data_IF_670112440007
#
_entry.id   IF_670112440007
#
_cell.length_a   1.000
_cell.length_b   1.000
_cell.length_c   1.000
_cell.angle_alpha   90.00
_cell.angle_beta   90.00
_cell.angle_gamma   90.00
#
_symmetry.space_group_name_H-M   'P 1'
#
loop_
_entity.id
_entity.type
_entity.pdbx_description
1 polymer ?
#
# COMPACT_ATOMS: atom_id res chain seq x y z
N UNK A 1 -5.60 -12.55 -5.75
CA UNK A 1 -4.96 -11.46 -4.96
C UNK A 1 -3.77 -11.96 -4.14
N UNK A 2 -3.67 -12.48 -3.58
CA UNK A 2 -2.80 -13.11 -2.71
C UNK A 2 -1.45 -13.51 -3.01
N UNK A 3 -1.85 -14.04 -4.10
CA UNK A 3 -0.61 -14.82 -4.85
C UNK A 3 0.61 -13.77 -5.41
N UNK A 4 -0.42 -12.54 -5.77
CA UNK A 4 0.62 -11.56 -6.45
C UNK A 4 1.52 -11.21 -5.37
N UNK A 5 1.28 -11.35 -3.74
CA UNK A 5 2.53 -11.28 -3.08
C UNK A 5 4.01 -11.88 -3.32
N UNK A 6 3.76 -12.65 -3.89
CA UNK A 6 4.84 -13.55 -4.09
C UNK A 6 5.08 -13.58 -5.70
N UNK A 7 4.80 -12.48 -6.42
CA UNK A 7 5.33 -12.69 -7.94
C UNK A 7 6.55 -11.81 -7.39
N UNK A 8 7.63 -11.80 -8.40
CA UNK A 8 9.13 -11.17 -8.55
C UNK A 8 8.83 -10.41 -8.91
N UNK A 9 7.66 -9.63 -9.85
CA UNK A 9 7.73 -8.47 -10.72
C UNK A 9 6.77 -7.47 -9.83
N UNK A 10 5.78 -7.96 -8.99
CA UNK A 10 4.80 -6.79 -7.90
C UNK A 10 5.87 -6.36 -6.44
N UNK A 11 6.69 -7.27 -6.63
CA UNK A 11 8.12 -6.99 -5.48
C UNK A 11 9.32 -5.60 -6.28
N UNK A 12 9.14 -6.30 -7.47
CA UNK A 12 10.56 -5.14 -8.66
C UNK A 12 9.69 -3.85 -8.75
N UNK A 13 7.88 -4.05 -8.79
CA UNK A 13 7.54 -2.65 -8.63
C UNK A 13 7.35 -2.01 -8.05
N UNK A 14 7.61 -2.78 -6.39
CA UNK A 14 7.41 -2.18 -5.34
C UNK A 14 8.89 -1.57 -5.12
N UNK A 15 9.81 -2.35 -4.70
CA UNK A 15 11.01 -1.33 -4.79
C UNK A 15 11.37 -0.21 -5.97
N UNK A 16 11.43 -0.71 -7.18
CA UNK A 16 10.65 0.63 -8.54
C UNK A 16 10.23 2.01 -7.60
N UNK A 17 9.20 1.70 -7.33
CA UNK A 17 8.00 2.29 -7.20
C UNK A 17 8.92 3.40 -5.50
N UNK A 18 9.62 2.98 -4.51
CA UNK A 18 10.12 3.44 -3.46
C UNK A 18 11.40 4.19 -3.64
N UNK A 19 12.02 3.15 -4.50
CA UNK A 19 13.78 3.81 -4.57
C UNK A 19 13.71 4.41 -5.55
N UNK A 20 13.38 4.35 -6.70
CA UNK A 20 13.66 4.52 -7.87
C UNK A 20 12.84 6.15 -8.84
N UNK A 21 11.75 5.65 -8.48
CA UNK A 21 10.50 6.51 -8.98
C UNK A 21 10.84 7.99 -9.41
N UNK A 22 11.23 8.84 -8.19
CA UNK A 22 11.42 9.85 -7.64
C UNK A 22 12.87 10.35 -8.21
N UNK A 23 13.84 9.45 -8.15
CA UNK A 23 15.11 9.72 -8.62
C UNK A 23 14.94 10.22 -10.21
N UNK A 24 14.09 9.36 -10.69
CA UNK A 24 14.15 9.02 -12.70
C UNK A 24 12.93 9.62 -12.80
N UNK A 25 12.12 10.35 -12.58
CA UNK A 25 11.25 11.41 -12.75
C UNK A 25 10.76 12.23 -12.10
N UNK A 26 10.14 13.29 -12.63
CA UNK A 26 9.32 14.53 -11.91
C UNK A 26 7.98 14.11 -11.23
N UNK A 27 7.21 14.75 -10.63
CA UNK A 27 6.16 14.78 -10.43
C UNK A 27 4.93 15.71 -11.15
N UNK A 28 5.93 16.45 -11.78
CA UNK A 28 5.26 17.80 -12.41
C UNK A 28 3.68 17.57 -13.38
N UNK A 29 3.86 15.97 -13.83
CA UNK A 29 2.63 15.58 -14.85
C UNK A 29 1.90 14.76 -14.05
N UNK A 30 2.12 14.53 -13.09
CA UNK A 30 1.42 13.58 -12.45
C UNK A 30 1.60 12.15 -12.43
N UNK A 31 0.92 10.98 -12.38
CA UNK A 31 0.94 9.47 -12.97
C UNK A 31 0.75 9.52 -14.66
N UNK A 32 -0.20 10.53 -15.15
CA UNK A 32 -0.59 10.35 -16.44
C UNK A 32 0.92 10.76 -17.13
N UNK A 33 1.53 11.41 -16.83
CA UNK A 33 2.79 12.27 -17.52
C UNK A 33 4.00 11.25 -17.45
N UNK A 34 3.90 10.06 -16.33
CA UNK A 34 4.89 9.35 -17.00
C UNK A 34 5.27 8.06 -18.21
N UNK A 35 6.29 7.77 -18.33
CA UNK A 35 6.79 6.58 -19.39
C UNK A 35 6.10 5.40 -18.80
N UNK A 36 4.95 4.73 -19.66
CA UNK A 36 4.70 3.42 -19.63
C UNK A 36 5.35 2.79 -18.56
N UNK A 37 6.20 1.87 -18.87
CA UNK A 37 6.79 1.87 -17.54
C UNK A 37 6.29 1.94 -15.99
N UNK A 38 6.93 2.78 -15.73
CA UNK A 38 6.98 3.75 -14.48
C UNK A 38 5.41 3.37 -14.23
N UNK A 39 4.60 4.26 -14.89
CA UNK A 39 3.42 4.33 -14.86
C UNK A 39 2.39 3.03 -14.68
N UNK A 40 2.83 1.77 -15.38
CA UNK A 40 2.28 0.23 -14.81
C UNK A 40 2.89 -0.10 -13.48
N UNK A 41 3.81 0.06 -13.10
CA UNK A 41 4.72 0.34 -11.94
C UNK A 41 3.78 0.53 -10.82
N UNK A 42 3.56 1.70 -11.15
CA UNK A 42 2.31 3.36 -10.43
C UNK A 42 1.38 2.58 -10.03
N UNK A 43 0.89 1.49 -11.22
CA UNK A 43 -0.74 1.10 -11.11
C UNK A 43 -0.52 0.04 -10.49
N UNK A 44 0.10 -0.72 -11.02
CA UNK A 44 0.06 -2.16 -9.93
C UNK A 44 0.04 -2.36 -8.23
N UNK A 45 0.98 -1.19 -7.90
CA UNK A 45 1.38 -0.60 -6.68
C UNK A 45 -0.20 -0.35 -6.29
N UNK A 46 -0.17 0.56 -6.21
CA UNK A 46 -1.15 2.06 -5.88
C UNK A 46 -2.45 0.77 -5.97
N UNK A 47 -2.98 0.06 -6.96
CA UNK A 47 -4.26 -0.50 -7.12
C UNK A 47 -4.60 -1.51 -6.07
N UNK A 48 -2.66 -2.36 -6.30
CA UNK A 48 -2.93 -3.35 -5.11
C UNK A 48 -3.01 -3.22 -3.56
N UNK A 49 -2.86 -2.47 -3.21
CA UNK A 49 -2.74 -1.78 -1.93
C UNK A 49 -3.96 -1.05 -1.59
N UNK A 50 -4.39 -0.39 -2.79
CA UNK A 50 -5.89 0.21 -2.43
C UNK A 50 -6.57 -0.92 -2.63
N UNK A 51 -6.99 -1.97 -2.91
CA UNK A 51 -8.00 -3.14 -2.82
C UNK A 51 -7.87 -3.18 -0.85
N UNK A 52 -6.79 -3.66 -0.64
CA UNK A 52 -6.52 -3.56 1.06
C UNK A 52 -7.71 -2.25 1.53
N UNK A 53 -7.16 -1.28 1.35
CA UNK A 53 -7.67 -0.20 2.26
C UNK A 53 -8.82 -0.29 1.72
N UNK A 54 -9.44 -0.67 0.51
CA UNK A 54 -10.66 -0.85 0.50
C UNK A 54 -11.93 -1.91 1.26
N UNK A 55 -10.74 -3.06 1.06
CA UNK A 55 -11.41 -3.96 1.90
C UNK A 55 -11.63 -4.00 3.53
N UNK A 56 -10.63 -3.13 4.09
CA UNK A 56 -11.39 -2.47 5.25
C UNK A 56 -11.67 -1.48 5.42
N UNK A 57 -12.05 -0.69 4.96
CA UNK A 57 -13.38 0.17 4.92
C UNK A 57 -14.53 -0.21 4.32
N UNK A 58 -14.67 -1.40 3.63
CA UNK A 58 -15.82 -2.13 3.70
C UNK A 58 -16.24 -3.12 5.01
N UNK A 59 -14.78 -3.47 6.11
CA UNK A 59 -15.91 -4.26 6.61
C UNK A 59 -14.87 -5.96 6.28
N UNK A 60 -14.57 -5.46 4.80
CA UNK A 60 -14.88 -7.15 4.67
C UNK A 60 -13.32 -7.79 5.14
N UNK A 61 -12.49 -7.44 5.47
CA UNK A 61 -10.95 -7.55 6.23
C UNK A 61 -11.06 -6.66 7.28
N UNK A 62 -10.17 -7.06 8.34
CA UNK A 62 -10.66 -6.93 10.12
C UNK A 62 -9.00 -5.85 9.57
N UNK A 63 -9.42 -4.37 9.94
CA UNK A 63 -8.69 -3.41 9.46
C UNK A 63 -7.37 -3.45 10.53
N UNK A 64 -7.28 -3.88 11.38
CA UNK A 64 -5.85 -4.05 12.33
C UNK A 64 -5.00 -5.19 11.94
N UNK A 65 -5.93 -6.17 11.18
CA UNK A 65 -4.92 -7.28 11.07
C UNK A 65 -4.60 -6.58 9.41
N UNK A 66 -5.16 -5.81 8.57
CA UNK A 66 -4.32 -5.37 7.28
C UNK A 66 -3.37 -4.50 7.52
N UNK A 67 -3.77 -3.81 8.76
CA UNK A 67 -2.39 -2.76 9.44
C UNK A 67 -1.47 -3.40 9.69
N UNK A 68 -1.66 -4.53 10.38
CA UNK A 68 -0.58 -5.21 11.05
C UNK A 68 0.30 -5.82 9.64
N UNK A 69 -0.66 -6.33 8.39
CA UNK A 69 0.20 -7.33 7.22
C UNK A 69 0.87 -6.31 6.41
N UNK A 70 0.40 -4.64 6.51
CA UNK A 70 0.88 -3.69 5.50
C UNK A 70 1.68 -2.63 6.16
N UNK A 71 2.11 -2.87 7.14
CA UNK A 71 2.57 -1.48 8.49
C UNK A 71 3.27 -0.86 7.72
N UNK A 72 4.10 -1.41 7.10
CA UNK A 72 5.56 -0.84 6.36
C UNK A 72 5.39 -0.41 5.04
N UNK A 73 4.84 -1.71 3.82
CA UNK A 73 4.45 -1.16 2.70
C UNK A 73 3.46 -0.12 2.53
N UNK A 74 2.55 -0.16 2.88
CA UNK A 74 1.38 1.01 2.94
C UNK A 74 1.56 2.60 2.92
N UNK A 75 2.21 3.01 4.22
CA UNK A 75 3.17 4.61 4.19
C UNK A 75 4.40 4.56 3.47
N UNK A 76 4.92 3.56 3.28
CA UNK A 76 6.77 4.07 2.22
C UNK A 76 5.71 4.03 0.84
N UNK A 77 4.92 3.23 0.36
CA UNK A 77 4.46 3.34 -1.28
C UNK A 77 3.53 5.09 -0.90
N UNK A 78 3.06 5.47 -0.24
CA UNK A 78 1.64 6.22 0.09
C UNK A 78 2.87 7.55 -0.45
N UNK A 79 4.20 7.50 0.45
CA UNK A 79 5.15 9.01 0.69
C UNK A 79 5.78 8.63 -0.78
N UNK A 80 6.04 7.70 -1.22
CA UNK A 80 6.33 7.71 -2.68
C UNK A 80 5.76 8.32 -3.89
N UNK A 81 4.21 7.84 -3.87
CA UNK A 81 3.02 8.06 -4.80
C UNK A 81 2.54 9.69 -4.56
N UNK A 82 2.60 10.07 -3.52
CA UNK A 82 1.63 11.39 -3.00
C UNK A 82 2.31 12.37 -3.98
N UNK A 83 3.57 13.00 -4.21
CA UNK A 83 3.37 14.44 -5.11
C UNK A 83 2.74 13.78 -6.59
N UNK A 84 2.60 12.98 -7.05
CA UNK A 84 2.33 12.40 -8.09
C UNK A 84 0.48 12.48 -8.11
N UNK A 85 0.45 11.69 -7.36
CA UNK A 85 -1.37 11.75 -7.11
C UNK A 85 -2.04 12.92 -6.95
N UNK A 86 -1.74 13.98 -5.97
CA UNK A 86 -1.58 15.35 -5.48
C UNK A 86 -1.46 15.83 -7.14
N UNK A 87 -0.35 16.33 -7.68
CA UNK A 87 -0.95 16.61 -9.06
C UNK A 87 -1.53 15.81 -10.28
N UNK A 88 -1.99 14.55 -10.19
CA UNK A 88 -2.93 14.10 -11.14
C UNK A 88 -4.55 14.41 -10.67
N UNK A 89 -4.60 14.27 -9.00
CA UNK A 89 -5.64 15.12 -8.92
C UNK A 89 -6.00 16.84 -8.60
N UNK A 90 -5.22 17.08 -9.40
CA UNK A 90 -5.08 18.65 -9.65
C UNK A 90 -5.53 19.35 -11.36
N UNK A 91 -4.64 18.44 -11.97
CA UNK A 91 -4.79 18.10 -13.03
C UNK A 91 -4.94 17.18 -14.11
N UNK A 92 -5.40 16.36 -13.63
CA UNK A 92 -5.52 14.88 -14.19
C UNK A 92 -6.88 14.43 -14.58
N UNK A 93 -7.42 13.33 -15.07
CA UNK A 93 -8.75 13.39 -15.90
C UNK A 93 -9.54 12.35 -15.02
N UNK A 94 -9.11 11.83 -13.43
CA UNK A 94 -9.45 10.90 -12.53
C UNK A 94 -10.12 11.76 -11.51
N UNK A 95 -10.10 12.75 -11.34
CA UNK A 95 -10.54 13.70 -10.69
C UNK A 95 -9.90 13.40 -8.84
N UNK A 96 -10.67 14.33 -8.22
CA UNK A 96 -10.42 14.55 -6.33
C UNK A 96 -9.79 13.12 -6.06
N UNK A 97 -10.44 12.20 -6.26
CA UNK A 97 -10.77 10.98 -5.47
C UNK A 97 -9.70 9.61 -5.91
N UNK A 98 -8.78 10.07 -6.68
CA UNK A 98 -7.93 9.29 -6.91
C UNK A 98 -7.13 8.29 -5.67
N UNK A 99 -7.09 6.90 -5.64
CA UNK A 99 -5.79 6.73 -4.10
C UNK A 99 -6.45 7.50 -2.98
N UNK A 100 -7.69 7.55 -3.08
CA UNK A 100 -7.97 8.22 -1.64
C UNK A 100 -8.46 7.21 -0.52
N UNK A 101 -8.71 6.16 -1.43
CA UNK A 101 -8.89 4.81 0.21
C UNK A 101 -7.41 4.72 0.88
N UNK A 102 -5.99 4.31 0.10
CA UNK A 102 -4.95 4.16 0.00
C UNK A 102 -4.47 5.25 1.16
N UNK A 103 -4.69 6.95 0.69
CA UNK A 103 -4.49 8.00 1.57
C UNK A 103 -5.00 7.52 2.88
N UNK A 104 -6.39 7.44 3.18
CA UNK A 104 -6.64 7.40 4.50
C UNK A 104 -6.39 6.37 4.88
N UNK A 105 -6.09 4.99 4.68
CA UNK A 105 -5.42 4.23 5.11
C UNK A 105 -3.70 3.96 5.79
N UNK A 106 -3.19 4.90 4.29
CA UNK A 106 -1.59 5.39 5.07
C UNK A 106 -1.81 6.18 6.42
N UNK A 107 -3.12 7.51 6.46
CA UNK A 107 -2.96 8.24 7.44
C UNK A 107 -2.61 7.69 8.88
N UNK A 108 -3.20 6.06 8.85
CA UNK A 108 -3.13 5.90 10.45
C UNK A 108 -2.23 5.54 10.78
N UNK A 109 -2.54 6.48 12.49
CA UNK A 109 -1.71 6.79 13.62
C UNK A 109 -0.05 5.35 13.41
N UNK A 110 0.66 6.01 13.71
CA UNK A 110 2.06 4.82 13.72
C UNK A 110 1.80 3.98 15.05
N UNK A 111 1.60 4.57 16.27
CA UNK A 111 1.16 3.86 17.78
C UNK A 111 -0.07 2.71 17.05
N UNK A 112 -1.23 3.10 16.20
CA UNK A 112 -2.18 1.90 16.20
C UNK A 112 -1.61 0.70 14.68
N UNK A 113 -0.30 0.88 14.07
CA UNK A 113 0.20 0.36 12.89
C UNK A 113 0.95 -0.61 14.22
N UNK A 114 1.76 0.07 14.81
CA UNK A 114 2.56 -1.18 15.72
C UNK A 114 1.94 -2.10 17.03
N UNK A 115 0.94 -1.08 17.52
CA UNK A 115 -0.08 -2.23 18.46
C UNK A 115 -0.57 -3.44 17.37
N UNK A 116 -1.19 -3.03 16.02
CA UNK A 116 -1.44 -3.96 15.26
C UNK A 116 -0.99 -5.14 14.92
N UNK A 117 0.58 -4.50 14.91
CA UNK A 117 1.97 -5.93 14.44
C UNK A 117 1.88 -6.48 15.77
N UNK A 118 1.88 -6.00 16.88
CA UNK A 118 2.58 -6.98 18.43
C UNK A 118 1.30 -7.17 18.23
N UNK A 119 -0.20 -7.52 18.43
CA UNK A 119 -1.28 -8.31 18.69
C UNK A 119 -1.28 -9.21 17.59
N UNK A 120 -0.60 -9.43 16.34
CA UNK A 120 -0.95 -10.23 15.46
C UNK A 120 0.18 -11.53 15.46
N UNK A 121 1.34 -10.34 15.99
CA UNK A 121 2.48 -11.64 17.00
C UNK A 121 2.17 -12.56 17.51
N UNK A 122 1.85 -11.96 18.97
CA UNK A 122 0.82 -12.57 20.15
C UNK A 122 0.17 -13.85 19.62
N UNK A 123 -0.68 -13.11 19.04
CA UNK A 123 -1.47 -14.16 18.05
C UNK A 123 -1.08 -15.35 17.69
N UNK A 124 0.22 -15.26 16.99
CA UNK A 124 0.62 -16.15 16.08
C UNK A 124 1.55 -17.21 16.81
N UNK A 125 2.36 -16.42 18.17
CA UNK A 125 2.64 -17.47 19.08
C UNK A 125 1.69 -17.97 20.20
N UNK A 126 0.52 -17.59 20.34
CA UNK A 126 -0.42 -18.65 21.35
C UNK A 126 -1.06 -19.43 20.72
N UNK A 127 -1.17 -19.38 19.07
CA UNK A 127 -1.91 -20.55 18.59
C UNK A 127 -0.83 -21.79 18.40
N UNK A 128 0.55 -21.22 18.44
CA UNK A 128 1.23 -22.56 17.99
C UNK A 128 1.23 -23.51 19.17
N UNK A 129 1.19 -22.72 20.26
CA UNK A 129 1.52 -23.32 22.37
C UNK A 129 0.64 -24.32 22.34
N UNK A 130 -0.72 -24.40 21.79
CA UNK A 130 -1.67 -24.65 21.68
C UNK A 130 -2.22 -26.18 20.85
N UNK A 131 -1.27 -26.02 19.28
CA UNK A 131 -1.24 -27.25 18.36
C UNK A 131 -0.30 -28.05 18.85
N UNK A 132 1.15 -28.16 19.87
CA UNK A 132 1.97 -28.80 20.06
C UNK A 132 1.46 -29.67 21.90
N UNK A 133 0.35 -29.30 21.70
CA UNK A 133 -0.48 -30.19 23.16
C UNK A 133 -1.66 -30.58 23.22
N UNK A 134 -1.85 -30.84 21.78
CA UNK A 134 -2.75 -31.85 21.19
C UNK A 134 -2.00 -33.11 20.71
#
# INVERSE_FOLDING_TARGET
MLAQFRTVELNDHYVYVCTRLRAEHSPELGISGLPRPAREAVYDIAYYLQTFAGMASLGVAGERELLALLHTRVPQVWNALRPYVEKERETGPVGPQLLALLEAFAARPEALRERAVHNLLERARSGRTTRLAR
#
